data_IF_949678989728
#
_entry.id   IF_949678989728
#
_cell.length_a   1.000
_cell.length_b   1.000
_cell.length_c   1.000
_cell.angle_alpha   90.00
_cell.angle_beta   90.00
_cell.angle_gamma   90.00
#
_symmetry.space_group_name_H-M   'P 1'
#
loop_
_entity.id
_entity.type
_entity.pdbx_description
1 polymer ?
#
# COMPACT_ATOMS: atom_id res chain seq x y z
N UNK A 1 -27.68 -5.93 -17.04
CA UNK A 1 -27.53 -4.18 -17.14
C UNK A 1 -25.65 -4.28 -17.54
N UNK A 2 -25.56 -3.55 -18.58
CA UNK A 2 -24.75 -3.59 -19.30
C UNK A 2 -23.30 -2.92 -18.46
N UNK A 3 -22.27 -3.81 -18.08
CA UNK A 3 -21.25 -2.58 -17.27
C UNK A 3 -20.69 -2.45 -18.62
N UNK A 4 -20.50 -0.41 -18.69
CA UNK A 4 -19.59 0.30 -19.47
C UNK A 4 -18.69 0.02 -18.32
N UNK A 5 -17.64 -0.78 -19.12
CA UNK A 5 -16.34 -0.81 -19.06
C UNK A 5 -15.59 0.55 -19.76
N UNK A 6 -15.19 1.58 -18.77
CA UNK A 6 -14.87 2.77 -19.49
C UNK A 6 -13.19 2.22 -18.76
N UNK A 7 -12.58 2.28 -19.79
CA UNK A 7 -10.89 2.02 -19.81
C UNK A 7 -10.49 3.46 -19.63
N UNK A 8 -9.18 3.02 -18.14
CA UNK A 8 -9.03 4.55 -17.86
C UNK A 8 -8.06 4.92 -18.84
N UNK A 9 -7.93 6.35 -18.99
CA UNK A 9 -6.94 6.42 -20.25
C UNK A 9 -5.53 6.39 -19.97
N UNK A 10 -4.98 7.04 -18.97
CA UNK A 10 -3.54 6.88 -18.07
C UNK A 10 -2.94 5.59 -18.41
N UNK A 11 -3.05 4.58 -17.13
CA UNK A 11 -3.08 3.40 -16.32
C UNK A 11 -3.59 1.98 -17.08
N UNK A 12 -4.18 2.30 -17.95
CA UNK A 12 -5.82 1.33 -18.56
C UNK A 12 -6.03 0.29 -17.65
N UNK A 13 -5.98 1.14 -16.31
CA UNK A 13 -7.28 0.17 -14.89
C UNK A 13 -8.62 -0.25 -15.64
N UNK A 14 -8.94 -1.19 -15.95
CA UNK A 14 -10.45 -1.88 -16.45
C UNK A 14 -11.56 -1.69 -15.10
N UNK A 15 -10.78 -1.57 -13.77
CA UNK A 15 -11.79 -1.74 -12.81
C UNK A 15 -11.14 -0.04 -11.96
N UNK A 16 -11.84 0.58 -11.75
CA UNK A 16 -11.72 1.78 -10.79
C UNK A 16 -12.95 2.35 -10.00
N UNK A 17 -12.79 1.87 -8.70
CA UNK A 17 -13.71 2.26 -7.79
C UNK A 17 -14.88 3.87 -7.80
N UNK A 18 -13.72 5.11 -8.93
CA UNK A 18 -13.81 6.20 -9.02
C UNK A 18 -13.37 6.46 -10.22
N UNK A 19 -14.00 7.29 -11.09
CA UNK A 19 -13.38 7.85 -12.32
C UNK A 19 -12.91 9.49 -12.13
N UNK A 20 -12.22 9.65 -12.36
CA UNK A 20 -11.90 11.00 -12.28
C UNK A 20 -11.84 12.26 -14.00
N UNK A 21 -12.52 12.81 -13.90
CA UNK A 21 -12.63 13.72 -15.93
C UNK A 21 -11.18 14.04 -15.74
N UNK A 22 -10.53 14.08 -17.29
CA UNK A 22 -9.34 14.57 -17.83
C UNK A 22 -9.42 15.50 -18.69
N UNK A 23 -10.10 14.69 -19.98
CA UNK A 23 -10.61 15.63 -21.36
C UNK A 23 -11.83 15.12 -21.38
N UNK A 24 -12.64 15.24 -22.95
CA UNK A 24 -14.00 15.89 -23.55
C UNK A 24 -14.33 14.23 -22.87
N UNK A 25 -13.73 13.25 -23.46
CA UNK A 25 -14.00 11.75 -23.56
C UNK A 25 -13.18 11.23 -22.31
N UNK A 26 -12.28 11.23 -21.86
CA UNK A 26 -11.22 10.94 -21.36
C UNK A 26 -11.33 10.60 -19.54
N UNK A 27 -11.03 9.84 -19.14
CA UNK A 27 -11.10 9.27 -17.70
C UNK A 27 -9.49 8.74 -16.94
N UNK A 28 -9.23 9.20 -16.07
CA UNK A 28 -8.30 9.05 -15.23
C UNK A 28 -9.10 8.22 -14.11
N UNK A 29 -7.80 6.91 -13.66
CA UNK A 29 -8.60 5.98 -11.91
C UNK A 29 -8.18 6.89 -11.10
N UNK A 30 -8.78 6.98 -9.64
CA UNK A 30 -8.37 7.59 -8.53
C UNK A 30 -7.22 7.94 -7.90
N UNK A 31 -6.37 6.75 -8.58
CA UNK A 31 -4.72 6.87 -8.52
C UNK A 31 -4.17 7.76 -9.34
N UNK A 32 -4.50 7.77 -10.64
CA UNK A 32 -3.90 8.69 -11.68
C UNK A 32 -4.10 9.76 -11.46
N UNK A 33 -6.24 10.14 -11.06
CA UNK A 33 -6.25 11.58 -10.73
C UNK A 33 -5.68 12.22 -9.38
N UNK A 34 -5.35 11.40 -9.09
CA UNK A 34 -4.85 11.93 -7.33
C UNK A 34 -3.73 12.54 -7.79
N UNK A 35 -3.06 11.45 -8.31
CA UNK A 35 -1.65 12.21 -8.75
C UNK A 35 -1.32 13.52 -9.62
N UNK A 36 -1.79 13.50 -10.76
CA UNK A 36 -2.07 14.21 -11.47
C UNK A 36 -2.24 15.80 -10.94
N UNK A 37 -3.94 15.83 -9.97
CA UNK A 37 -4.22 17.05 -8.96
C UNK A 37 -2.72 17.22 -8.20
N UNK A 38 -1.69 16.30 -7.59
CA UNK A 38 -0.53 17.19 -6.92
C UNK A 38 0.59 17.71 -7.67
N UNK A 39 0.74 16.50 -8.81
CA UNK A 39 1.98 16.64 -9.67
C UNK A 39 1.75 18.28 -10.85
N UNK A 40 0.36 18.45 -11.25
CA UNK A 40 0.48 18.63 -12.38
C UNK A 40 0.08 17.76 -13.75
N UNK A 41 1.14 16.57 -13.80
CA UNK A 41 1.42 15.71 -14.34
C UNK A 41 0.79 14.55 -14.64
N UNK A 42 0.93 13.80 -15.74
CA UNK A 42 0.15 12.73 -15.90
C UNK A 42 1.33 11.28 -15.17
N UNK A 43 0.39 10.35 -14.13
CA UNK A 43 1.43 9.42 -13.56
C UNK A 43 1.88 8.49 -14.44
N UNK A 44 3.58 8.65 -13.88
CA UNK A 44 4.84 7.30 -15.15
C UNK A 44 4.13 6.04 -14.46
N UNK A 45 5.11 5.83 -15.60
CA UNK A 45 4.38 4.07 -16.40
C UNK A 45 4.72 3.21 -14.90
N UNK A 46 6.00 3.84 -14.29
CA UNK A 46 6.80 2.76 -13.62
C UNK A 46 6.36 2.89 -12.30
N UNK A 47 5.14 3.91 -12.00
CA UNK A 47 4.57 3.65 -10.75
C UNK A 47 2.91 2.92 -10.82
N UNK A 48 2.98 2.64 -12.05
CA UNK A 48 1.69 2.18 -12.13
C UNK A 48 1.40 0.99 -11.34
N UNK A 49 2.43 0.49 -11.42
CA UNK A 49 2.59 -1.07 -10.73
C UNK A 49 2.93 -0.70 -8.35
N UNK A 50 1.88 -0.67 -8.19
CA UNK A 50 2.33 -0.85 -6.59
C UNK A 50 0.56 -1.71 -6.17
N UNK A 51 0.50 -3.30 -6.73
CA UNK A 51 0.02 -4.17 -5.48
C UNK A 51 0.00 -5.47 -6.16
N UNK A 52 1.22 -6.47 -6.01
CA UNK A 52 1.12 -7.35 -6.01
C UNK A 52 2.12 -8.97 -6.81
N UNK A 53 3.62 -7.97 -7.07
CA UNK A 53 4.75 -8.66 -7.11
C UNK A 53 4.50 -8.62 -5.55
N UNK A 54 4.38 -9.74 -5.04
CA UNK A 54 5.32 -10.30 -3.79
C UNK A 54 7.00 -9.90 -4.20
N UNK A 55 7.41 -9.15 -3.53
CA UNK A 55 8.51 -8.86 -2.92
C UNK A 55 9.30 -10.13 -2.14
N UNK A 56 9.17 -10.90 -2.82
CA UNK A 56 10.16 -12.33 -2.72
C UNK A 56 11.56 -11.92 -3.03
N UNK A 57 11.69 -10.86 -3.11
CA UNK A 57 13.17 -10.16 -3.35
C UNK A 57 13.98 -10.66 -1.85
N UNK A 58 14.26 -12.05 -1.46
CA UNK A 58 15.19 -12.45 -0.21
C UNK A 58 14.95 -11.65 1.30
N UNK A 59 13.66 -11.26 1.00
CA UNK A 59 13.34 -11.01 2.52
C UNK A 59 13.22 -12.09 3.26
N UNK A 60 13.60 -12.11 4.52
CA UNK A 60 13.95 -12.98 5.61
C UNK A 60 12.72 -11.99 6.85
N UNK A 61 12.20 -12.92 7.34
CA UNK A 61 11.71 -12.05 8.80
C UNK A 61 12.77 -12.38 10.04
N UNK A 62 13.15 -11.20 10.56
CA UNK A 62 14.24 -11.42 11.60
C UNK A 62 13.98 -12.06 12.62
N UNK A 63 12.47 -12.15 13.47
CA UNK A 63 11.91 -12.70 14.02
C UNK A 63 11.64 -14.20 14.22
N UNK A 64 10.53 -15.06 12.83
CA UNK A 64 10.39 -15.84 12.85
C UNK A 64 10.89 -16.47 11.60
N UNK A 65 12.10 -15.88 11.02
CA UNK A 65 12.75 -16.64 9.76
C UNK A 65 12.15 -16.83 8.52
N UNK A 66 10.36 -16.42 8.26
CA UNK A 66 10.02 -16.78 7.54
C UNK A 66 9.86 -15.88 5.79
N UNK A 67 10.51 -16.60 4.80
CA UNK A 67 10.63 -16.23 3.83
C UNK A 67 9.08 -15.58 3.26
N UNK A 68 8.05 -16.29 3.14
CA UNK A 68 6.32 -15.75 3.33
C UNK A 68 5.63 -15.47 4.21
N UNK A 69 5.34 -14.21 3.12
CA UNK A 69 4.38 -13.08 3.79
C UNK A 69 3.36 -11.96 3.02
N UNK A 70 2.25 -11.76 3.05
CA UNK A 70 1.63 -11.55 2.14
C UNK A 70 1.88 -9.88 2.39
N UNK A 71 2.75 -9.20 3.33
CA UNK A 71 3.36 -8.21 3.52
C UNK A 71 4.28 -7.58 4.73
N UNK A 72 5.39 -7.30 4.10
CA UNK A 72 6.32 -7.19 5.42
C UNK A 72 6.37 -5.49 5.58
N UNK A 73 7.29 -5.30 7.04
CA UNK A 73 7.48 -4.50 7.49
C UNK A 73 8.83 -3.95 7.80
N UNK A 74 9.55 -2.83 8.13
CA UNK A 74 10.53 -2.78 8.02
C UNK A 74 10.88 -2.42 9.82
N UNK A 75 11.41 -3.25 10.47
CA UNK A 75 12.16 -3.21 11.84
C UNK A 75 12.77 -1.82 12.27
N UNK A 76 12.91 -1.36 13.62
CA UNK A 76 13.83 -0.33 13.72
C UNK A 76 15.27 -0.23 12.77
N UNK A 77 15.77 -1.62 13.32
CA UNK A 77 16.96 -1.52 12.40
C UNK A 77 17.50 -1.89 11.37
N UNK A 78 18.17 -1.17 10.01
CA UNK A 78 18.33 -1.26 8.82
C UNK A 78 18.53 -2.64 8.23
N UNK A 79 17.66 -2.90 7.13
CA UNK A 79 18.04 -3.93 6.94
C UNK A 79 17.23 -5.07 7.11
N UNK A 80 16.62 -4.90 8.70
CA UNK A 80 16.08 -5.77 8.92
C UNK A 80 14.20 -5.94 8.52
N UNK A 81 13.48 -7.07 8.37
CA UNK A 81 12.14 -6.88 7.90
C UNK A 81 11.41 -8.03 8.95
N UNK A 82 10.00 -7.46 9.28
CA UNK A 82 9.34 -8.25 10.18
C UNK A 82 8.16 -8.99 8.33
N UNK A 83 7.79 -9.74 9.22
CA UNK A 83 6.54 -10.36 8.62
C UNK A 83 5.51 -9.62 9.22
N UNK A 84 3.96 -10.07 8.34
CA UNK A 84 2.88 -9.04 9.42
C UNK A 84 2.59 -9.58 10.17
N UNK A 85 2.54 -11.05 10.43
CA UNK A 85 2.58 -11.67 12.06
C UNK A 85 3.66 -11.22 13.18
N UNK A 86 4.92 -11.15 12.78
CA UNK A 86 5.26 -10.47 14.31
C UNK A 86 5.15 -9.09 13.98
N UNK A 87 5.17 -8.57 12.96
CA UNK A 87 4.71 -6.67 12.67
C UNK A 87 3.15 -6.57 14.19
N UNK A 88 2.26 -7.60 13.90
CA UNK A 88 1.66 -6.72 14.69
C UNK A 88 1.95 -7.51 16.26
N UNK A 89 2.25 -8.69 16.23
CA UNK A 89 2.41 -8.74 17.89
C UNK A 89 2.85 -7.65 18.56
N UNK A 90 4.61 -7.43 17.77
CA UNK A 90 5.17 -5.94 18.46
C UNK A 90 4.55 -4.85 18.50
N UNK A 91 3.62 -4.63 17.62
CA UNK A 91 2.77 -3.43 17.63
C UNK A 91 1.50 -4.04 18.70
N UNK A 92 1.13 -4.72 19.17
CA UNK A 92 0.07 -5.06 20.01
C UNK A 92 0.78 -5.12 21.74
N UNK A 93 2.06 -5.57 21.57
CA UNK A 93 3.19 -5.70 23.05
C UNK A 93 3.21 -3.67 23.15
N UNK A 94 3.26 -3.26 21.92
CA UNK A 94 3.84 -1.48 22.75
C UNK A 94 2.11 -0.89 22.77
N UNK A 95 1.23 -1.28 21.98
CA UNK A 95 -0.13 -0.78 23.11
C UNK A 95 -0.13 -0.96 24.05
N UNK A 96 -0.08 -2.37 24.61
CA UNK A 96 -0.27 -3.01 25.85
C UNK A 96 0.10 -2.00 26.61
N UNK A 97 1.93 -1.85 26.58
CA UNK A 97 2.59 -0.97 27.56
C UNK A 97 2.84 0.27 27.66
N UNK A 98 2.35 1.21 26.67
CA UNK A 98 1.46 2.39 26.49
C UNK A 98 0.31 2.50 27.34
N UNK A 99 -0.48 1.89 27.50
CA UNK A 99 -2.16 1.69 28.11
C UNK A 99 -1.48 1.69 29.29
N UNK A 100 -0.95 0.70 30.03
CA UNK A 100 -0.17 0.60 31.65
C UNK A 100 0.49 1.20 31.90
N UNK A 101 0.89 1.98 31.23
CA UNK A 101 2.20 3.30 32.04
C UNK A 101 0.93 4.65 31.74
N UNK A 102 0.09 4.30 31.21
CA UNK A 102 -1.05 5.83 31.34
C UNK A 102 -1.52 5.31 32.68
N UNK A 103 -2.15 4.11 33.05
CA UNK A 103 -3.01 4.16 34.13
C UNK A 103 -2.16 3.94 35.52
N UNK A 104 -0.97 3.90 35.58
CA UNK A 104 0.14 4.11 36.65
C UNK A 104 0.00 5.23 37.05
N UNK A 105 -0.10 6.57 36.14
CA UNK A 105 0.57 7.85 36.40
C UNK A 105 -1.12 8.64 37.02
N UNK A 106 -1.99 7.99 37.26
CA UNK A 106 -3.48 8.22 37.87
C UNK A 106 -3.85 8.50 38.92
#
# INVERSE_FOLDING_TARGET
MKEIYKIVFNCGAEQSKRLNKYLKEQFLCHVCGEYRRRSGKLRPKEMWFKTKKRITQDRKCCICETTSTYLWYCHSEPENYLCKQCYDKQYRAMIKTKTERKNTNK
#
